data_IF_191919042132
#
_entry.id   IF_191919042132
#
_cell.length_a   1.000
_cell.length_b   1.000
_cell.length_c   1.000
_cell.angle_alpha   90.00
_cell.angle_beta   90.00
_cell.angle_gamma   90.00
#
_symmetry.space_group_name_H-M   'P 1'
#
loop_
_entity.id
_entity.type
_entity.pdbx_description
1 polymer ?
#
# COMPACT_ATOMS: atom_id res chain seq x y z
N UNK A 1 -5.15 -21.72 -4.39
CA UNK A 1 -6.20 -21.64 -4.67
C UNK A 1 -7.53 -21.05 -3.76
N UNK A 2 -7.71 -19.80 -4.18
CA UNK A 2 -9.33 -19.52 -2.96
C UNK A 2 -10.52 -20.18 -3.42
N UNK A 3 -11.35 -20.59 -2.71
CA UNK A 3 -12.42 -20.75 -3.10
C UNK A 3 -13.63 -20.25 -3.28
N UNK A 4 -13.86 -20.08 -4.70
CA UNK A 4 -14.93 -19.05 -5.14
C UNK A 4 -16.48 -19.91 -3.89
N UNK A 5 -16.90 -18.65 -3.93
CA UNK A 5 -18.45 -19.26 -3.37
C UNK A 5 -19.25 -19.85 -4.37
N UNK A 6 -18.99 -19.55 -5.30
CA UNK A 6 -19.40 -20.37 -6.38
C UNK A 6 -19.09 -22.03 -6.59
N UNK A 7 -18.11 -22.73 -5.70
CA UNK A 7 -17.47 -23.80 -4.80
C UNK A 7 -18.28 -24.29 -3.49
N UNK A 8 -19.45 -23.64 -3.27
CA UNK A 8 -20.14 -23.82 -2.26
C UNK A 8 -21.39 -24.46 -3.19
N UNK A 9 -21.29 -25.97 -2.74
CA UNK A 9 -21.97 -27.28 -3.39
C UNK A 9 -23.43 -26.56 -3.97
N UNK A 10 -23.23 -26.62 -5.57
CA UNK A 10 -24.51 -26.47 -5.85
C UNK A 10 -25.79 -27.48 -5.77
N UNK A 11 -27.00 -26.35 -4.63
CA UNK A 11 -27.75 -27.06 -4.39
C UNK A 11 -28.26 -27.71 -5.74
N UNK A 12 -29.30 -28.75 -5.71
CA UNK A 12 -29.93 -29.12 -6.85
C UNK A 12 -30.88 -27.94 -7.17
N UNK A 13 -30.76 -27.89 -8.44
CA UNK A 13 -32.02 -26.71 -9.13
C UNK A 13 -33.55 -26.62 -8.28
N UNK A 14 -34.19 -26.32 -7.48
CA UNK A 14 -35.42 -26.40 -7.20
C UNK A 14 -36.23 -26.32 -8.01
N UNK A 15 -36.08 -25.70 -8.80
CA UNK A 15 -37.18 -25.57 -10.55
C UNK A 15 -38.22 -24.40 -9.50
N UNK A 16 -37.76 -23.71 -8.80
CA UNK A 16 -38.57 -22.31 -8.32
C UNK A 16 -37.86 -21.22 -8.78
N UNK A 17 -38.29 -20.51 -9.77
CA UNK A 17 -37.65 -19.51 -9.93
C UNK A 17 -37.60 -18.10 -9.16
N UNK A 18 -38.02 -17.91 -7.90
CA UNK A 18 -37.90 -16.88 -6.81
C UNK A 18 -36.62 -17.58 -6.55
N UNK A 19 -36.56 -18.69 -5.46
CA UNK A 19 -35.91 -19.44 -5.33
C UNK A 19 -34.08 -19.48 -5.27
N UNK A 20 -34.19 -19.59 -7.05
CA UNK A 20 -32.99 -19.23 -7.60
C UNK A 20 -32.75 -18.07 -7.86
N UNK A 21 -33.41 -17.00 -7.81
CA UNK A 21 -32.70 -16.07 -8.47
C UNK A 21 -32.59 -15.16 -6.88
N UNK A 22 -33.24 -15.42 -6.06
CA UNK A 22 -32.45 -15.08 -4.78
C UNK A 22 -31.32 -15.97 -4.03
N UNK A 23 -30.79 -16.79 -4.83
CA UNK A 23 -29.74 -17.50 -4.53
C UNK A 23 -28.53 -17.19 -5.01
N UNK A 24 -28.72 -16.81 -6.35
CA UNK A 24 -27.65 -16.00 -7.52
C UNK A 24 -27.42 -14.68 -7.19
N UNK A 25 -28.44 -13.79 -6.42
CA UNK A 25 -28.19 -12.28 -6.01
C UNK A 25 -27.33 -12.23 -4.78
N UNK A 26 -27.70 -13.62 -4.03
CA UNK A 26 -26.88 -13.83 -2.57
C UNK A 26 -25.53 -14.34 -3.56
N UNK A 27 -24.89 -14.97 -3.73
CA UNK A 27 -23.70 -15.63 -4.43
C UNK A 27 -22.93 -13.90 -4.98
N UNK A 28 -23.46 -13.49 -5.72
CA UNK A 28 -22.99 -12.13 -6.50
C UNK A 28 -23.33 -10.99 -5.06
N UNK A 29 -23.39 -11.10 -4.07
CA UNK A 29 -23.42 -10.33 -2.74
C UNK A 29 -22.44 -11.10 -2.21
N UNK A 30 -22.11 -11.88 -2.02
CA UNK A 30 -20.81 -12.29 -0.98
C UNK A 30 -19.50 -12.53 -2.34
N UNK A 31 -19.91 -12.67 -3.36
CA UNK A 31 -18.29 -12.95 -4.58
C UNK A 31 -17.86 -10.83 -4.07
N UNK A 32 -18.37 -9.92 -4.12
CA UNK A 32 -18.27 -8.48 -4.19
C UNK A 32 -17.94 -7.87 -2.81
N UNK A 33 -18.56 -8.73 -1.68
CA UNK A 33 -18.29 -8.07 -1.02
C UNK A 33 -16.72 -8.69 -0.39
N UNK A 34 -16.54 -10.25 -0.72
CA UNK A 34 -14.64 -10.63 -0.23
C UNK A 34 -13.73 -9.66 -1.56
N UNK A 35 -14.43 -9.54 -2.66
CA UNK A 35 -13.39 -8.49 -3.66
C UNK A 35 -12.73 -7.26 -2.58
N UNK A 36 -14.19 -6.62 -2.46
CA UNK A 36 -13.88 -5.09 -1.56
C UNK A 36 -12.99 -5.12 0.02
N UNK A 37 -13.06 -6.79 -0.19
CA UNK A 37 -12.35 -6.63 1.64
C UNK A 37 -11.01 -7.71 1.00
N UNK A 38 -10.53 -7.97 -0.09
CA UNK A 38 -9.50 -8.11 -0.59
C UNK A 38 -8.81 -6.82 -0.99
N UNK A 39 -9.36 -6.02 -1.72
CA UNK A 39 -8.99 -4.78 -2.29
C UNK A 39 -8.60 -3.59 -0.70
N UNK A 40 -9.21 -4.16 0.46
CA UNK A 40 -8.74 -3.42 1.94
C UNK A 40 -7.38 -4.15 2.46
N UNK A 41 -7.57 -5.02 2.01
CA UNK A 41 -6.11 -5.90 2.42
C UNK A 41 -4.76 -5.87 1.60
N UNK A 42 -4.97 -5.54 0.12
CA UNK A 42 -4.15 -5.14 -0.46
C UNK A 42 -3.63 -4.25 0.08
N UNK A 43 -3.82 -2.87 0.50
CA UNK A 43 -3.56 -1.42 0.65
C UNK A 43 -3.09 -1.51 1.73
N UNK A 44 -3.57 -2.67 3.13
CA UNK A 44 -2.73 -2.55 4.42
C UNK A 44 -1.76 -3.59 4.01
N UNK A 45 -1.24 -4.42 3.22
CA UNK A 45 -0.16 -5.43 3.05
C UNK A 45 0.89 -4.82 2.09
N UNK A 46 0.89 -3.67 1.41
CA UNK A 46 1.28 -2.70 0.56
C UNK A 46 2.17 -1.60 1.93
N UNK A 47 1.07 -1.06 2.61
CA UNK A 47 1.72 -0.19 3.81
C UNK A 47 2.50 -0.57 4.66
N UNK A 48 2.48 -2.27 5.30
CA UNK A 48 3.44 -2.80 6.07
C UNK A 48 4.66 -3.05 5.34
N UNK A 49 4.57 -3.47 4.22
CA UNK A 49 5.63 -3.93 2.70
C UNK A 49 6.63 -2.22 3.41
N UNK A 50 6.15 -1.45 3.15
CA UNK A 50 6.85 -0.57 3.06
C UNK A 50 7.14 0.09 4.11
N UNK A 51 6.53 0.20 5.71
CA UNK A 51 7.34 0.11 6.73
C UNK A 51 8.40 -0.76 7.08
N UNK A 52 8.01 -1.95 6.41
CA UNK A 52 9.09 -3.30 7.00
C UNK A 52 10.46 -3.18 5.89
N UNK A 53 10.39 -2.40 5.26
CA UNK A 53 11.44 -2.14 3.90
C UNK A 53 12.05 -1.01 4.33
N UNK A 54 11.68 -0.01 4.82
CA UNK A 54 12.33 1.24 5.85
C UNK A 54 13.15 0.59 7.22
N UNK A 55 12.87 -0.27 7.49
CA UNK A 55 13.52 -1.07 8.70
C UNK A 55 15.16 -0.44 8.85
N UNK A 56 15.94 -0.90 7.82
CA UNK A 56 17.75 -0.23 7.84
C UNK A 56 17.64 0.81 8.33
N UNK A 57 17.18 2.14 7.60
CA UNK A 57 17.16 3.35 7.94
C UNK A 57 16.32 4.05 10.11
N UNK A 58 15.34 3.12 10.02
CA UNK A 58 14.61 3.10 11.21
C UNK A 58 15.91 2.53 12.49
N UNK A 59 16.30 1.24 12.00
CA UNK A 59 17.18 0.95 12.81
C UNK A 59 18.68 1.79 13.39
N UNK A 60 18.99 2.96 12.57
CA UNK A 60 20.02 3.79 12.92
C UNK A 60 19.80 5.12 14.07
N UNK A 61 19.91 4.77 15.47
CA UNK A 61 19.84 5.79 16.09
C UNK A 61 20.95 7.12 15.43
N UNK A 62 21.13 8.01 15.35
CA UNK A 62 22.07 8.73 14.94
C UNK A 62 22.43 9.82 15.97
N UNK A 63 22.19 9.53 17.17
CA UNK A 63 22.40 10.27 18.65
C UNK A 63 23.76 9.51 19.04
N UNK A 64 23.88 8.11 18.41
CA UNK A 64 25.11 6.94 19.01
C UNK A 64 26.17 7.11 18.05
N UNK A 65 26.56 8.49 17.11
CA UNK A 65 27.23 8.74 16.11
C UNK A 65 27.92 10.06 16.36
N UNK A 66 29.57 9.68 17.05
CA UNK A 66 30.49 11.08 17.88
C UNK A 66 31.00 10.76 16.19
N UNK A 67 31.00 10.05 14.86
CA UNK A 67 31.75 10.43 13.87
C UNK A 67 30.41 10.13 12.80
N UNK A 68 30.53 11.78 12.34
CA UNK A 68 29.73 12.17 11.01
C UNK A 68 30.09 11.15 10.31
N UNK A 69 31.40 11.08 9.64
CA UNK A 69 31.89 9.99 8.15
C UNK A 69 31.17 8.34 8.41
N UNK A 70 31.12 8.40 9.37
CA UNK A 70 30.48 6.81 10.30
C UNK A 70 28.81 6.81 10.05
N UNK A 71 28.40 7.86 9.92
CA UNK A 71 26.99 7.90 10.34
C UNK A 71 26.46 8.23 8.84
N UNK A 72 27.30 8.77 7.65
CA UNK A 72 26.82 8.87 6.77
C UNK A 72 27.15 7.47 5.76
N UNK A 73 28.37 6.74 5.96
CA UNK A 73 28.63 5.43 5.56
C UNK A 73 27.11 4.77 5.98
N UNK A 74 27.16 4.54 7.14
CA UNK A 74 25.96 3.72 7.42
C UNK A 74 24.96 3.80 7.09
N UNK A 75 24.23 4.96 6.91
CA UNK A 75 23.20 5.68 6.23
C UNK A 75 23.30 5.03 4.64
N UNK A 76 24.20 5.58 3.70
CA UNK A 76 24.67 5.06 2.51
C UNK A 76 24.17 3.88 2.38
N UNK A 77 24.83 2.87 3.28
CA UNK A 77 24.37 1.70 2.88
C UNK A 77 22.98 1.56 3.70
N UNK A 78 22.45 1.31 4.34
CA UNK A 78 21.11 1.18 4.59
C UNK A 78 20.08 1.42 4.15
N UNK A 79 20.16 3.24 3.09
CA UNK A 79 19.28 3.29 1.95
C UNK A 79 19.54 2.58 0.89
N UNK A 80 20.68 1.87 0.59
CA UNK A 80 20.96 1.05 -0.33
C UNK A 80 19.89 -0.54 -0.29
N UNK A 81 19.88 -0.94 1.10
CA UNK A 81 19.06 -2.06 1.66
C UNK A 81 17.34 -1.37 1.35
N UNK A 82 17.11 -0.69 1.71
CA UNK A 82 15.57 0.01 1.29
C UNK A 82 15.44 0.18 -0.04
N UNK A 83 16.63 0.52 -0.52
CA UNK A 83 16.09 0.95 -2.04
C UNK A 83 15.76 -0.63 -2.94
N UNK A 84 16.70 -1.62 -2.46
CA UNK A 84 16.39 -3.50 -2.76
C UNK A 84 15.30 -3.51 -1.98
N UNK A 85 14.93 -3.58 -0.65
CA UNK A 85 13.62 -4.21 -0.60
C UNK A 85 12.85 -3.32 -1.09
N UNK A 86 12.78 -1.96 -1.06
CA UNK A 86 11.05 -1.18 -2.09
C UNK A 86 11.09 -1.89 -3.49
N UNK A 87 12.04 -2.60 -4.09
CA UNK A 87 11.79 -2.84 -5.69
C UNK A 87 11.18 -4.55 -5.58
N UNK A 88 11.00 -4.82 -4.27
CA UNK A 88 10.65 -6.40 -3.91
C UNK A 88 8.73 -6.30 -3.48
N UNK A 89 9.01 -4.66 -3.30
CA UNK A 89 7.30 -4.45 -3.14
C UNK A 89 6.20 -4.89 -4.31
N UNK A 90 5.28 -5.33 -3.97
CA UNK A 90 3.90 -5.60 -5.20
C UNK A 90 3.18 -4.24 -5.18
N UNK A 91 3.79 -3.44 -5.93
CA UNK A 91 2.76 -1.88 -5.97
C UNK A 91 1.89 -1.95 -6.44
N UNK A 92 0.49 -1.82 -6.22
CA UNK A 92 -0.77 -1.83 -6.94
C UNK A 92 -0.17 -0.60 -8.01
N UNK A 93 -1.21 -1.20 -9.03
CA UNK A 93 -1.14 -0.79 -10.42
C UNK A 93 -1.32 1.21 -10.11
N UNK A 94 -2.39 1.42 -9.78
CA UNK A 94 -2.97 2.97 -9.02
C UNK A 94 -1.70 3.72 -8.33
N UNK A 95 -0.77 3.39 -7.88
CA UNK A 95 0.24 3.51 -7.33
C UNK A 95 1.63 3.53 -7.90
N UNK A 96 1.62 2.93 -8.72
CA UNK A 96 2.89 2.65 -9.46
C UNK A 96 4.16 4.02 -10.01
N UNK A 97 3.50 5.36 -10.45
CA UNK A 97 3.80 6.20 -10.91
C UNK A 97 4.75 6.88 -10.01
N UNK A 98 3.14 7.22 -8.63
CA UNK A 98 3.99 7.64 -7.61
C UNK A 98 5.25 7.29 -6.93
N UNK A 99 4.95 5.70 -6.53
CA UNK A 99 5.79 4.94 -5.85
C UNK A 99 6.87 4.78 -6.74
N UNK A 100 7.36 4.82 -7.98
CA UNK A 100 8.31 4.89 -8.71
C UNK A 100 9.08 6.21 -8.16
N UNK A 101 8.33 7.62 -8.20
CA UNK A 101 9.06 8.90 -7.42
C UNK A 101 9.48 9.33 -6.42
N UNK A 102 8.98 8.12 -5.44
CA UNK A 102 9.40 8.25 -4.08
C UNK A 102 10.42 7.26 -3.75
N UNK A 103 10.26 5.84 -4.15
CA UNK A 103 11.89 5.05 -4.69
C UNK A 103 12.88 6.02 -5.30
N UNK A 104 12.48 7.06 -6.05
CA UNK A 104 13.70 7.71 -6.63
C UNK A 104 14.57 8.42 -5.92
N UNK A 105 13.55 9.06 -4.53
CA UNK A 105 14.58 10.11 -3.59
C UNK A 105 15.16 9.50 -2.62
N UNK A 106 15.04 7.83 -2.56
CA UNK A 106 15.10 7.37 -1.31
C UNK A 106 16.84 7.16 -2.43
N UNK A 107 16.49 6.34 -3.61
CA UNK A 107 18.17 5.99 -4.07
C UNK A 107 19.07 7.60 -4.40
N UNK A 108 18.40 8.70 -4.19
CA UNK A 108 18.76 10.40 -4.27
C UNK A 108 19.64 10.29 -2.86
N UNK A 109 18.37 10.37 -2.14
CA UNK A 109 19.28 9.79 -0.04
C UNK A 109 20.03 9.05 0.18
N UNK A 110 20.44 8.09 -1.03
CA UNK A 110 21.52 7.54 -0.76
C UNK A 110 22.90 8.00 -1.35
N UNK A 111 22.57 8.65 -2.83
CA UNK A 111 23.65 9.10 -3.22
C UNK A 111 23.93 10.30 -2.48
N UNK A 112 23.50 11.18 -1.65
CA UNK A 112 23.46 12.15 -1.05
C UNK A 112 24.38 12.06 0.22
N UNK A 113 24.25 10.41 0.77
CA UNK A 113 24.80 10.11 2.08
C UNK A 113 26.38 9.69 1.47
N UNK A 114 26.42 8.81 0.44
CA UNK A 114 27.71 8.60 0.12
C UNK A 114 28.45 9.89 -0.51
N UNK A 115 27.76 10.95 -0.85
CA UNK A 115 28.80 12.34 -1.03
C UNK A 115 28.98 12.98 0.41
N UNK A 116 28.55 12.89 1.82
CA UNK A 116 28.57 13.08 2.90
C UNK A 116 29.75 12.98 3.14
N UNK A 117 29.86 11.49 2.46
CA UNK A 117 30.91 10.46 3.64
C UNK A 117 32.41 10.70 2.71
N UNK A 118 32.25 10.61 1.67
CA UNK A 118 33.06 11.63 0.49
C UNK A 118 34.12 12.66 0.96
N UNK A 119 32.85 14.01 1.44
CA UNK A 119 33.13 15.29 1.66
C UNK A 119 33.44 15.14 3.29
N UNK A 120 33.36 14.25 4.20
CA UNK A 120 33.56 14.16 5.62
C UNK A 120 35.53 13.46 5.69
N UNK A 121 35.61 12.64 4.90
CA UNK A 121 36.38 11.87 4.79
C UNK A 121 37.99 12.47 4.25
N UNK A 122 37.82 13.00 3.23
CA UNK A 122 38.79 14.37 2.47
C UNK A 122 38.38 15.17 2.87
N UNK A 123 37.55 15.97 3.85
CA UNK A 123 37.65 17.19 4.23
C UNK A 123 37.64 18.26 3.32
N UNK A 124 36.26 18.02 2.65
CA UNK A 124 36.04 18.73 1.45
C UNK A 124 35.38 19.82 1.77
N UNK A 125 35.06 20.85 1.93
CA UNK A 125 34.22 22.06 2.79
C UNK A 125 33.24 22.41 1.07
N UNK A 126 33.37 22.36 -0.26
CA UNK A 126 32.77 22.81 -1.30
C UNK A 126 31.81 21.70 -0.98
N UNK A 127 32.53 20.57 -1.47
CA UNK A 127 31.43 19.38 -1.44
C UNK A 127 30.20 19.16 -0.25
N UNK A 128 30.89 19.75 0.96
CA UNK A 128 30.36 19.58 2.15
C UNK A 128 29.16 20.59 2.07
N UNK A 129 29.13 22.05 1.45
CA UNK A 129 28.44 22.76 1.30
C UNK A 129 27.36 22.29 0.19
N UNK A 130 28.03 22.07 -1.15
CA UNK A 130 26.99 21.79 -1.97
C UNK A 130 25.96 20.59 -1.62
N UNK A 131 26.02 19.63 -0.15
CA UNK A 131 25.46 18.54 -0.27
C UNK A 131 24.14 18.82 0.87
N UNK A 132 24.23 20.16 1.66
CA UNK A 132 23.40 20.58 2.59
C UNK A 132 22.23 21.24 1.75
N UNK A 133 22.66 21.72 0.08
CA UNK A 133 21.95 22.22 -0.95
C UNK A 133 20.89 21.44 -1.22
N UNK A 134 21.83 20.06 -1.33
CA UNK A 134 21.01 18.60 -2.12
C UNK A 134 19.90 18.12 -1.48
N UNK A 135 20.32 18.14 -0.03
CA UNK A 135 19.60 17.86 1.18
C UNK A 135 17.91 18.15 1.25
N UNK A 136 18.20 19.68 1.07
CA UNK A 136 17.06 20.36 0.94
C UNK A 136 16.03 20.07 -0.14
N UNK A 137 16.36 19.75 -1.18
CA UNK A 137 15.75 18.99 -2.18
C UNK A 137 15.53 17.65 -2.37
N UNK A 138 16.27 16.97 -1.91
CA UNK A 138 15.55 15.49 -2.14
C UNK A 138 14.54 15.85 -0.59
N UNK A 139 14.86 16.23 0.57
CA UNK A 139 13.92 16.09 1.75
C UNK A 139 12.32 16.94 0.96
N UNK A 140 12.15 18.03 0.27
CA UNK A 140 11.12 18.62 -0.33
C UNK A 140 10.43 17.48 -0.97
N UNK A 141 11.08 16.74 -2.33
CA UNK A 141 10.70 15.79 -3.11
C UNK A 141 9.95 14.30 -2.18
N UNK A 142 10.54 14.12 -1.31
CA UNK A 142 10.54 12.68 -0.67
C UNK A 142 8.84 13.36 -0.03
N UNK A 143 8.96 14.18 0.69
CA UNK A 143 7.59 14.87 1.19
C UNK A 143 6.61 14.77 0.30
N UNK A 144 7.05 15.71 -1.01
CA UNK A 144 5.95 15.71 -2.07
C UNK A 144 5.41 14.49 -2.45
N UNK A 145 6.64 13.25 -2.86
CA UNK A 145 5.41 12.22 -3.19
C UNK A 145 5.04 11.55 -2.10
N UNK A 146 5.95 11.44 -0.81
CA UNK A 146 5.11 10.54 0.29
C UNK A 146 3.69 10.87 0.33
N UNK A 147 3.54 12.38 0.09
CA UNK A 147 1.77 13.13 0.18
C UNK A 147 1.41 12.65 -0.31
N UNK A 148 1.73 12.82 -1.41
CA UNK A 148 1.37 11.62 -2.94
C UNK A 148 0.64 10.20 -2.66
N UNK A 149 1.68 9.44 -2.30
CA UNK A 149 1.09 7.86 -2.01
C UNK A 149 0.06 7.92 -0.93
N UNK A 150 0.01 8.68 -0.10
CA UNK A 150 -0.77 8.91 1.46
C UNK A 150 -2.22 9.40 0.14
N UNK A 151 -2.45 9.88 -0.78
CA UNK A 151 -3.79 10.32 -1.39
C UNK A 151 -3.85 10.00 -2.06
N UNK A 152 -3.11 8.77 -2.74
CA UNK A 152 -3.29 7.37 -3.16
C UNK A 152 -4.32 6.66 -2.44
N UNK A 153 -3.59 5.94 -1.38
CA UNK A 153 -4.13 5.28 0.09
C UNK A 153 -5.94 5.71 -0.04
N UNK A 154 -5.35 6.89 0.30
CA UNK A 154 -6.84 7.63 0.81
C UNK A 154 -7.81 7.38 -0.06
N UNK A 155 -7.58 7.91 -1.74
CA UNK A 155 -8.88 7.47 -2.49
C UNK A 155 -8.87 5.96 -2.79
N UNK A 156 -8.29 4.84 -2.07
CA UNK A 156 -8.37 3.49 -2.63
C UNK A 156 -9.76 2.86 -1.45
N UNK A 157 -9.46 3.38 -0.13
CA UNK A 157 -9.77 3.04 1.27
C UNK A 157 -11.47 4.00 0.70
N UNK A 158 -11.24 5.30 0.54
CA UNK A 158 -13.05 5.93 0.38
C UNK A 158 -13.53 4.91 -1.52
N UNK A 159 -13.15 5.12 -2.08
CA UNK A 159 -14.10 4.10 -2.88
C UNK A 159 -14.10 2.52 -2.83
N UNK A 160 -13.30 1.91 -2.07
CA UNK A 160 -13.74 0.55 -1.47
C UNK A 160 -14.95 1.35 -0.34
N UNK A 161 -14.96 2.00 0.96
CA UNK A 161 -16.13 2.53 1.47
C UNK A 161 -17.21 2.73 0.78
N UNK A 162 -17.36 3.60 -0.18
CA UNK A 162 -17.89 3.67 -1.58
C UNK A 162 -18.56 2.88 -1.96
N UNK A 163 -18.43 1.41 -2.51
CA UNK A 163 -18.89 0.31 -3.02
C UNK A 163 -19.51 -0.16 -1.65
N UNK A 164 -18.81 -0.44 -0.63
CA UNK A 164 -19.44 -1.25 0.40
C UNK A 164 -20.64 -0.40 0.87
N UNK A 165 -21.27 1.01 0.94
CA UNK A 165 -22.09 1.72 1.14
C UNK A 165 -23.40 2.02 0.29
N UNK A 166 -22.90 2.10 -0.78
CA UNK A 166 -24.19 2.49 -2.21
C UNK A 166 -23.99 1.43 -2.72
N UNK A 167 -23.28 -0.02 -2.84
CA UNK A 167 -24.07 -0.80 -3.39
C UNK A 167 -24.16 -2.08 -2.97
N UNK A 168 -23.39 -2.25 -1.63
CA UNK A 168 -23.46 -3.51 -0.89
C UNK A 168 -24.90 -3.76 0.16
N UNK A 169 -24.90 -2.44 1.08
CA UNK A 169 -25.82 -2.26 1.88
C UNK A 169 -27.40 -2.17 1.27
N UNK A 170 -27.61 -1.57 0.10
CA UNK A 170 -28.59 -2.22 -0.83
C UNK A 170 -29.25 -3.31 -1.20
N UNK A 171 -28.29 -4.21 -1.57
CA UNK A 171 -28.08 -5.43 -2.25
C UNK A 171 -28.13 -6.69 -1.01
N UNK A 172 -27.56 -6.48 0.12
CA UNK A 172 -28.20 -7.31 1.43
C UNK A 172 -29.56 -6.98 2.14
N UNK A 173 -30.06 -5.80 1.74
CA UNK A 173 -31.58 -5.06 2.20
C UNK A 173 -32.51 -5.96 1.08
N UNK A 174 -32.35 -5.79 -0.30
CA UNK A 174 -33.01 -6.49 -1.22
C UNK A 174 -32.58 -8.11 -1.19
N UNK A 175 -31.61 -8.71 -0.56
CA UNK A 175 -31.53 -10.02 -0.53
C UNK A 175 -32.48 -10.54 0.92
N UNK A 176 -32.19 -9.79 1.78
CA UNK A 176 -33.18 -10.18 2.98
C UNK A 176 -34.48 -9.54 3.17
N UNK A 177 -35.15 -9.00 1.93
CA UNK A 177 -36.74 -9.00 1.66
C UNK A 177 -36.93 -9.98 0.84
N UNK A 178 -36.37 -10.75 -0.15
CA UNK A 178 -36.68 -11.52 -0.92
C UNK A 178 -36.73 -12.70 -0.22
N UNK A 179 -35.79 -13.30 0.87
CA UNK A 179 -35.87 -14.53 1.92
C UNK A 179 -36.87 -14.27 2.79
N UNK A 180 -37.40 -12.97 3.60
CA UNK A 180 -38.94 -13.32 4.06
C UNK A 180 -39.96 -13.03 3.29
N UNK A 181 -39.33 -12.57 2.43
CA UNK A 181 -40.98 -13.10 1.20
C UNK A 181 -41.25 -14.31 0.86
N UNK A 182 -40.02 -15.01 0.51
CA UNK A 182 -40.06 -16.60 0.04
C UNK A 182 -40.81 -17.25 1.70
N UNK A 183 -40.26 -17.15 2.36
CA UNK A 183 -40.59 -17.70 4.14
C UNK A 183 -41.92 -17.43 4.32
N UNK A 184 -42.86 -16.45 3.81
CA UNK A 184 -44.10 -16.04 4.37
C UNK A 184 -44.83 -16.42 2.88
N UNK A 185 -44.29 -17.47 1.56
CA UNK A 185 -44.96 -17.96 0.45
C UNK A 185 -45.02 -19.10 0.63
N UNK A 186 -43.93 -19.83 1.67
CA UNK A 186 -44.01 -21.64 1.89
C UNK A 186 -44.64 -22.00 3.06
#
# INVERSE_FOLDING_TARGET
MKKSLSDIKTYEDTGIEQVEATRKAAIEFFDRLSSSIDDLLSVSDFYMAEYDALKPTRSIDGSQYTDKSRLAKDMTDALGQVYDNFKKIDCPDYMSQTWQQYMKQIYNYQILYRSMYIGLVLEDPLRQTADVYMSKRVDTLLVKYGDRLTTDFNLQFTQVGSRLDTEMIPMKSEIDDACTKLKASL
#
